data_IF_796583715360
#
_entry.id   IF_796583715360
#
_cell.length_a   1.000
_cell.length_b   1.000
_cell.length_c   1.000
_cell.angle_alpha   90.00
_cell.angle_beta   90.00
_cell.angle_gamma   90.00
#
_symmetry.space_group_name_H-M   'P 1'
#
loop_
_entity.id
_entity.type
_entity.pdbx_description
1 polymer ?
#
# COMPACT_ATOMS: atom_id res chain seq x y z
N UNK A 1 -34.78 -22.35 13.21
CA UNK A 1 -34.82 -23.90 13.43
C UNK A 1 -33.44 -24.55 14.52
N UNK A 2 -33.26 -24.54 15.34
CA UNK A 2 -32.01 -24.96 15.81
C UNK A 2 -31.50 -26.47 15.41
N UNK A 3 -30.37 -26.36 14.95
CA UNK A 3 -29.50 -28.00 14.31
C UNK A 3 -29.31 -28.37 16.01
N UNK A 4 -29.59 -29.56 15.71
CA UNK A 4 -29.15 -30.52 16.86
C UNK A 4 -27.86 -31.24 16.43
N UNK A 5 -26.87 -31.79 17.83
CA UNK A 5 -26.13 -31.99 17.55
C UNK A 5 -25.78 -33.25 17.02
N UNK A 6 -26.79 -33.90 17.04
CA UNK A 6 -27.12 -35.00 16.03
C UNK A 6 -26.90 -34.78 14.19
N UNK A 7 -27.39 -33.74 13.84
CA UNK A 7 -27.53 -33.31 12.71
C UNK A 7 -26.46 -32.96 12.39
N UNK A 8 -25.48 -32.28 13.44
CA UNK A 8 -24.11 -31.45 12.99
C UNK A 8 -23.42 -32.63 12.70
N UNK A 9 -23.58 -33.61 13.75
CA UNK A 9 -22.75 -34.99 13.46
C UNK A 9 -22.38 -35.44 12.54
N UNK A 10 -23.54 -35.82 11.61
CA UNK A 10 -23.60 -36.01 10.49
C UNK A 10 -23.21 -35.68 9.18
N UNK A 11 -23.49 -34.05 9.22
CA UNK A 11 -22.79 -32.97 8.56
C UNK A 11 -21.08 -33.14 9.18
N UNK A 12 -20.72 -33.04 9.93
CA UNK A 12 -18.99 -33.47 10.33
C UNK A 12 -18.37 -34.73 9.93
N UNK A 13 -19.24 -35.58 10.01
CA UNK A 13 -18.61 -37.21 9.90
C UNK A 13 -18.41 -36.96 8.08
N UNK A 14 -19.54 -36.78 7.50
CA UNK A 14 -19.06 -36.79 5.98
C UNK A 14 -17.83 -36.36 5.21
N UNK A 15 -17.36 -35.13 6.34
CA UNK A 15 -16.04 -34.39 5.80
C UNK A 15 -14.68 -35.01 6.77
N UNK A 16 -14.98 -35.45 7.53
CA UNK A 16 -14.16 -35.84 8.93
C UNK A 16 -14.24 -36.90 9.26
N UNK A 17 -13.57 -38.67 9.05
CA UNK A 17 -14.22 -39.67 9.46
C UNK A 17 -14.23 -40.02 10.63
N UNK A 18 -13.00 -38.91 11.51
CA UNK A 18 -12.59 -39.22 13.16
C UNK A 18 -13.22 -38.10 14.12
N UNK A 19 -14.33 -37.73 13.35
CA UNK A 19 -15.31 -36.80 13.95
C UNK A 19 -15.68 -37.70 15.37
N UNK A 20 -15.93 -37.44 16.49
CA UNK A 20 -16.35 -38.00 17.57
C UNK A 20 -16.91 -36.77 18.78
N UNK A 21 -18.35 -37.57 19.03
CA UNK A 21 -18.79 -37.14 19.88
C UNK A 21 -18.90 -37.14 21.40
N UNK A 22 -18.31 -36.16 22.12
CA UNK A 22 -18.24 -35.80 23.03
C UNK A 22 -18.71 -36.22 24.32
N UNK A 23 -20.14 -35.48 23.93
CA UNK A 23 -21.21 -35.18 24.75
C UNK A 23 -22.83 -34.96 23.82
N UNK A 24 -23.88 -35.12 24.22
CA UNK A 24 -24.96 -34.58 23.54
C UNK A 24 -24.88 -32.87 23.16
N UNK A 25 -23.92 -32.32 23.17
CA UNK A 25 -23.80 -31.12 22.82
C UNK A 25 -22.94 -30.73 21.24
N UNK A 26 -21.39 -31.63 21.61
CA UNK A 26 -20.37 -30.92 21.22
C UNK A 26 -19.55 -31.88 20.69
N UNK A 27 -18.98 -31.73 19.78
CA UNK A 27 -18.48 -32.70 18.69
C UNK A 27 -16.98 -32.12 18.57
N UNK A 28 -16.19 -33.09 18.19
CA UNK A 28 -14.65 -33.16 18.29
C UNK A 28 -14.29 -33.55 16.67
N UNK A 29 -13.46 -32.91 16.13
CA UNK A 29 -12.77 -33.89 15.15
C UNK A 29 -11.19 -32.97 14.82
N UNK A 30 -10.42 -33.67 13.61
CA UNK A 30 -9.11 -33.27 13.56
C UNK A 30 -8.93 -33.00 11.69
N UNK A 31 -8.18 -31.57 11.70
CA UNK A 31 -7.73 -31.44 10.55
C UNK A 31 -6.91 -31.96 10.57
N UNK A 32 -6.71 -32.74 8.90
CA UNK A 32 -5.34 -33.91 8.52
C UNK A 32 -4.85 -33.06 7.19
N UNK A 33 -3.75 -33.02 6.92
CA UNK A 33 -3.12 -32.68 5.69
C UNK A 33 -2.12 -33.95 5.22
N UNK A 34 -2.37 -34.65 4.21
CA UNK A 34 -1.64 -35.90 3.99
C UNK A 34 -1.44 -37.07 5.06
N UNK A 35 -2.73 -37.01 5.38
CA UNK A 35 -2.59 -38.25 7.20
C UNK A 35 -2.06 -37.50 8.07
N UNK A 36 -1.20 -36.17 8.29
CA UNK A 36 -0.92 -35.84 9.48
C UNK A 36 -1.79 -34.53 10.13
N UNK A 37 -1.61 -34.65 11.61
CA UNK A 37 -3.05 -33.69 11.82
C UNK A 37 -2.24 -32.62 12.48
N UNK A 38 -2.87 -31.50 12.01
CA UNK A 38 -2.30 -30.11 12.43
C UNK A 38 -3.47 -29.15 13.16
N UNK A 39 -4.54 -29.51 13.25
CA UNK A 39 -5.52 -28.84 13.85
C UNK A 39 -6.90 -29.96 14.74
N UNK A 40 -7.47 -29.40 15.91
CA UNK A 40 -8.41 -30.11 16.54
C UNK A 40 -9.04 -28.66 16.68
N UNK A 41 -10.71 -29.47 16.03
CA UNK A 41 -11.91 -28.58 16.50
C UNK A 41 -12.75 -29.43 17.52
N UNK A 42 -13.65 -28.22 17.97
CA UNK A 42 -14.69 -28.73 19.56
C UNK A 42 -15.69 -27.61 18.92
N UNK A 43 -17.07 -27.98 18.37
CA UNK A 43 -18.45 -27.49 18.05
C UNK A 43 -18.87 -27.80 19.11
N UNK A 44 -19.29 -26.23 19.88
CA UNK A 44 -20.47 -26.75 20.54
C UNK A 44 -21.86 -25.75 20.32
N UNK A 45 -23.02 -27.15 20.26
CA UNK A 45 -24.27 -26.46 19.82
C UNK A 45 -25.07 -25.99 20.89
N UNK A 46 -24.83 -25.74 21.85
CA UNK A 46 -25.77 -25.40 23.47
C UNK A 46 -25.74 -24.09 22.73
N UNK A 47 -26.72 -24.03 23.54
CA UNK A 47 -27.63 -22.58 23.35
C UNK A 47 -27.59 -21.70 24.49
N UNK A 48 -26.91 -22.08 25.43
CA UNK A 48 -26.61 -21.52 26.40
C UNK A 48 -24.78 -21.09 26.50
N UNK A 49 -24.41 -20.06 26.58
CA UNK A 49 -23.02 -19.84 26.30
C UNK A 49 -22.50 -19.61 27.87
N UNK A 50 -21.14 -19.82 28.62
CA UNK A 50 -20.74 -19.29 29.77
C UNK A 50 -20.93 -17.78 29.71
N UNK A 51 -21.76 -17.75 30.89
CA UNK A 51 -21.96 -16.21 31.40
C UNK A 51 -20.87 -15.58 32.78
N UNK A 52 -19.74 -16.25 32.47
CA UNK A 52 -18.73 -16.16 33.55
C UNK A 52 -17.57 -16.64 33.63
N UNK A 53 -16.15 -15.83 33.94
CA UNK A 53 -15.07 -16.94 33.86
C UNK A 53 -14.66 -18.38 34.39
N UNK A 54 -15.30 -18.39 35.52
CA UNK A 54 -15.64 -19.71 36.11
C UNK A 54 -16.10 -20.50 35.41
N UNK A 55 -16.82 -20.32 34.26
CA UNK A 55 -18.19 -21.21 34.44
C UNK A 55 -17.51 -21.47 32.72
N UNK A 56 -16.60 -21.08 32.25
CA UNK A 56 -15.97 -21.10 31.16
C UNK A 56 -14.88 -22.00 31.15
N UNK A 57 -13.71 -21.72 32.64
CA UNK A 57 -12.97 -22.58 32.99
C UNK A 57 -13.01 -23.68 33.26
N UNK A 58 -14.30 -24.11 33.97
CA UNK A 58 -14.96 -25.35 34.61
C UNK A 58 -15.83 -26.19 33.36
N UNK A 59 -16.10 -25.20 31.95
CA UNK A 59 -16.30 -26.41 30.99
C UNK A 59 -15.11 -26.86 30.13
N UNK A 60 -14.30 -25.36 29.99
CA UNK A 60 -12.70 -25.90 29.55
C UNK A 60 -12.30 -27.13 29.68
N UNK A 61 -12.05 -27.21 30.93
CA UNK A 61 -11.41 -28.13 31.79
C UNK A 61 -12.29 -29.63 31.70
N UNK A 62 -13.48 -29.35 31.32
CA UNK A 62 -14.20 -30.88 31.35
C UNK A 62 -14.03 -31.45 29.66
N UNK A 63 -14.26 -30.82 28.60
CA UNK A 63 -14.38 -30.79 27.45
C UNK A 63 -12.93 -30.99 26.37
N UNK A 64 -12.00 -30.14 27.01
CA UNK A 64 -10.89 -30.13 26.30
C UNK A 64 -9.39 -30.47 27.21
N UNK A 65 -9.70 -30.47 28.64
CA UNK A 65 -8.73 -30.81 29.64
C UNK A 65 -8.36 -32.70 29.41
N UNK A 66 -9.38 -33.02 29.13
CA UNK A 66 -8.91 -34.97 29.15
C UNK A 66 -8.45 -35.18 27.95
N UNK A 67 -8.57 -34.30 26.70
CA UNK A 67 -7.77 -34.47 25.18
C UNK A 67 -6.57 -33.68 25.25
N UNK A 68 -6.42 -32.22 25.69
CA UNK A 68 -5.19 -31.09 25.58
C UNK A 68 -3.54 -32.57 26.29
N UNK A 69 -3.63 -33.46 27.16
CA UNK A 69 -2.39 -33.86 26.88
C UNK A 69 -2.35 -34.94 26.62
N UNK A 70 -3.31 -35.55 25.79
CA UNK A 70 -3.38 -37.00 25.42
C UNK A 70 -2.99 -37.16 23.65
N UNK A 71 -2.01 -36.38 23.43
CA UNK A 71 -1.46 -35.95 21.71
C UNK A 71 -0.06 -35.26 21.50
N UNK A 72 0.14 -35.27 20.40
CA UNK A 72 1.57 -34.63 19.88
C UNK A 72 1.64 -33.17 20.41
N UNK A 73 2.70 -33.13 21.30
CA UNK A 73 2.69 -31.38 21.60
C UNK A 73 2.53 -30.07 21.25
N UNK A 74 2.82 -30.88 19.82
CA UNK A 74 2.37 -29.20 18.68
C UNK A 74 0.96 -29.18 18.87
N UNK A 75 0.00 -30.24 18.47
CA UNK A 75 -1.08 -30.10 18.50
C UNK A 75 -2.44 -29.11 19.52
N UNK A 76 -1.09 -29.26 20.91
CA UNK A 76 -1.63 -28.18 22.16
C UNK A 76 -2.07 -26.38 21.85
N UNK A 77 -0.95 -26.30 20.80
CA UNK A 77 -0.98 -24.88 20.01
C UNK A 77 -2.42 -24.60 19.22
N UNK A 78 -2.89 -25.58 18.57
CA UNK A 78 -4.11 -25.50 17.26
C UNK A 78 -5.26 -26.31 17.63
N UNK A 79 -5.76 -25.97 18.98
CA UNK A 79 -7.20 -26.58 19.31
C UNK A 79 -8.29 -25.27 19.40
N UNK A 80 -8.89 -25.71 18.21
CA UNK A 80 -10.17 -24.80 18.20
C UNK A 80 -11.55 -24.74 19.01
N UNK A 81 -11.77 -23.95 19.46
CA UNK A 81 -13.56 -24.54 19.94
C UNK A 81 -14.64 -23.58 19.64
N UNK A 82 -15.40 -23.60 18.76
CA UNK A 82 -16.38 -22.89 18.17
C UNK A 82 -17.63 -23.04 19.24
N UNK A 83 -18.45 -21.90 19.76
CA UNK A 83 -20.15 -22.28 20.04
C UNK A 83 -20.83 -21.63 19.13
N UNK A 84 -21.78 -22.14 18.55
CA UNK A 84 -22.32 -22.39 17.64
C UNK A 84 -23.90 -22.02 18.23
N UNK A 85 -24.51 -20.39 18.04
CA UNK A 85 -25.73 -19.89 18.18
C UNK A 85 -26.54 -19.24 16.84
N UNK A 86 -28.01 -18.89 17.11
CA UNK A 86 -28.75 -18.50 16.28
C UNK A 86 -28.14 -16.84 16.07
N UNK A 87 -28.37 -16.38 14.67
CA UNK A 87 -28.33 -14.59 14.52
C UNK A 87 -28.97 -13.71 15.84
N UNK A 88 -30.27 -14.40 16.27
CA UNK A 88 -31.16 -13.31 16.47
C UNK A 88 -30.83 -13.35 18.02
N UNK A 89 -29.92 -14.71 18.76
CA UNK A 89 -29.47 -14.90 20.14
C UNK A 89 -28.08 -13.79 20.31
N UNK A 90 -27.41 -14.10 19.41
CA UNK A 90 -26.33 -12.77 19.30
C UNK A 90 -26.49 -11.61 18.79
N UNK A 91 -27.88 -11.22 19.01
CA UNK A 91 -28.26 -9.60 19.23
C UNK A 91 -28.77 -9.66 20.35
N UNK A 92 -28.93 -10.17 21.30
CA UNK A 92 -29.31 -10.16 23.12
C UNK A 92 -27.89 -9.55 23.57
N UNK A 93 -28.32 -8.61 24.52
CA UNK A 93 -27.15 -8.03 25.20
C UNK A 93 -26.35 -9.11 26.02
N UNK A 94 -26.91 -9.47 26.44
CA UNK A 94 -26.21 -10.99 27.87
C UNK A 94 -25.14 -11.93 26.72
N UNK A 95 -25.81 -12.25 25.69
CA UNK A 95 -24.67 -13.19 24.57
C UNK A 95 -23.42 -12.12 24.30
N UNK A 96 -23.93 -11.27 23.81
CA UNK A 96 -22.35 -10.08 23.21
C UNK A 96 -21.61 -9.88 24.47
N UNK A 97 -21.95 -10.36 25.78
CA UNK A 97 -20.78 -9.73 26.56
C UNK A 97 -20.40 -11.53 26.77
N UNK A 98 -21.47 -12.37 27.02
CA UNK A 98 -20.38 -13.76 27.54
C UNK A 98 -19.31 -13.90 25.33
N UNK A 99 -19.87 -13.61 24.20
CA UNK A 99 -19.38 -13.58 23.80
C UNK A 99 -17.66 -12.67 23.57
N UNK A 100 -18.17 -11.53 24.08
CA UNK A 100 -16.61 -10.79 24.46
C UNK A 100 -15.69 -11.61 25.32
N UNK A 101 -16.24 -11.93 26.69
CA UNK A 101 -15.79 -13.29 27.75
C UNK A 101 -14.83 -14.12 26.87
N UNK A 102 -15.91 -14.74 25.97
CA UNK A 102 -15.22 -16.02 25.53
C UNK A 102 -13.99 -15.76 24.03
N UNK A 103 -14.25 -14.60 23.85
CA UNK A 103 -13.32 -14.93 22.26
C UNK A 103 -12.01 -13.91 22.64
N UNK A 104 -12.24 -13.32 24.38
CA UNK A 104 -10.57 -12.95 24.52
C UNK A 104 -9.55 -14.09 25.54
N UNK A 105 -10.59 -14.96 26.00
CA UNK A 105 -9.86 -16.26 26.75
C UNK A 105 -8.85 -16.67 25.84
N UNK A 106 -7.88 -16.55 25.69
CA UNK A 106 -6.70 -17.60 25.29
C UNK A 106 -6.27 -18.84 26.21
N UNK A 107 -7.03 -19.50 26.89
CA UNK A 107 -6.67 -20.46 27.73
C UNK A 107 -6.86 -21.53 26.96
N UNK A 108 -6.18 -22.73 27.11
CA UNK A 108 -6.85 -23.97 26.19
C UNK A 108 -7.17 -24.28 24.68
N UNK A 109 -7.65 -22.94 23.75
CA UNK A 109 -8.27 -23.11 22.57
C UNK A 109 -8.55 -21.77 21.71
N UNK A 110 -8.21 -21.24 21.04
CA UNK A 110 -8.93 -20.25 20.55
C UNK A 110 -10.02 -20.75 20.11
N UNK A 111 -11.30 -19.50 20.59
CA UNK A 111 -12.52 -19.50 21.30
C UNK A 111 -12.77 -18.73 20.02
N UNK A 112 -14.09 -19.03 19.40
CA UNK A 112 -15.39 -18.03 18.42
C UNK A 112 -16.64 -18.21 18.74
N UNK A 113 -17.83 -17.77 19.00
CA UNK A 113 -18.87 -17.36 18.63
C UNK A 113 -19.32 -16.89 17.55
N UNK A 114 -20.48 -17.94 16.48
CA UNK A 114 -20.39 -17.87 15.56
C UNK A 114 -22.18 -18.42 15.04
N UNK A 115 -22.60 -17.64 14.12
CA UNK A 115 -23.69 -18.38 13.94
C UNK A 115 -23.78 -19.39 13.38
N UNK A 116 -24.71 -20.30 13.65
CA UNK A 116 -25.08 -21.36 12.34
C UNK A 116 -24.97 -21.53 10.97
N UNK A 117 -25.40 -20.63 10.29
CA UNK A 117 -25.14 -20.16 8.85
C UNK A 117 -23.30 -20.32 8.37
N UNK A 118 -22.81 -20.10 9.62
CA UNK A 118 -21.01 -19.83 8.90
C UNK A 118 -20.26 -21.63 9.29
N UNK A 119 -20.95 -22.25 10.06
CA UNK A 119 -20.48 -23.56 10.49
C UNK A 119 -20.03 -24.20 9.03
N UNK A 120 -20.44 -24.13 7.61
CA UNK A 120 -20.09 -24.30 6.63
C UNK A 120 -18.59 -24.17 6.22
N UNK A 121 -18.79 -22.94 6.25
CA UNK A 121 -17.45 -22.09 5.95
C UNK A 121 -16.09 -22.60 7.20
N UNK A 122 -16.18 -23.39 8.52
CA UNK A 122 -15.14 -23.78 9.17
C UNK A 122 -15.09 -25.10 8.80
N UNK A 123 -16.28 -25.75 7.92
CA UNK A 123 -15.54 -27.35 7.34
C UNK A 123 -15.19 -27.32 6.07
N UNK A 124 -15.23 -25.81 5.49
CA UNK A 124 -14.69 -25.96 3.93
C UNK A 124 -14.45 -24.53 3.75
N UNK A 125 -13.26 -23.98 4.62
CA UNK A 125 -12.41 -22.76 4.53
C UNK A 125 -12.91 -22.12 3.17
N UNK A 126 -13.53 -21.09 2.94
CA UNK A 126 -13.22 -20.92 1.35
C UNK A 126 -11.80 -20.72 0.64
N UNK A 127 -11.27 -21.11 -0.17
CA UNK A 127 -9.76 -20.78 -0.86
C UNK A 127 -10.45 -19.38 -1.41
N UNK A 128 -9.83 -18.56 -0.55
CA UNK A 128 -9.56 -16.85 -0.95
C UNK A 128 -8.34 -17.20 -2.55
N UNK A 129 -8.98 -17.71 -3.65
CA UNK A 129 -8.31 -18.13 -4.84
C UNK A 129 -8.14 -16.30 -4.85
N UNK A 130 -6.80 -15.98 -5.58
CA UNK A 130 -6.45 -14.23 -5.86
C UNK A 130 -8.12 -13.99 -7.10
N UNK A 131 -8.47 -13.55 -6.72
CA UNK A 131 -9.72 -12.72 -7.91
C UNK A 131 -8.65 -12.22 -8.30
N UNK A 132 -8.89 -12.40 -9.71
CA UNK A 132 -8.58 -11.39 -10.88
C UNK A 132 -9.18 -10.09 -10.97
N UNK A 133 -9.20 -9.54 -9.55
CA UNK A 133 -9.16 -8.42 -9.99
C UNK A 133 -8.03 -7.57 -10.29
N UNK A 134 -8.28 -6.67 -11.62
CA UNK A 134 -7.59 -5.94 -12.25
C UNK A 134 -6.61 -5.26 -11.40
N UNK A 135 -5.24 -5.15 -11.18
CA UNK A 135 -4.43 -4.54 -10.35
C UNK A 135 -5.20 -2.92 -10.16
N UNK A 136 -5.36 -2.95 -8.43
CA UNK A 136 -5.86 -1.94 -8.42
C UNK A 136 -4.87 -0.69 -8.44
N UNK A 137 -4.98 0.32 -8.55
CA UNK A 137 -3.96 1.42 -9.66
C UNK A 137 -3.49 1.70 -8.03
N UNK A 138 -2.52 1.25 -7.25
CA UNK A 138 -1.92 1.75 -6.22
C UNK A 138 -1.77 3.46 -6.14
N UNK A 139 -2.46 3.87 -4.55
CA UNK A 139 -2.39 5.69 -4.80
C UNK A 139 -1.41 6.25 -5.00
N UNK A 140 -0.12 6.04 -4.93
CA UNK A 140 1.46 6.61 -5.89
C UNK A 140 0.31 6.82 -7.25
N UNK A 141 0.40 5.65 -7.86
CA UNK A 141 -0.15 5.88 -8.88
C UNK A 141 -1.09 6.88 -8.96
N UNK A 142 -2.09 7.21 -8.85
CA UNK A 142 -2.97 8.08 -9.02
C UNK A 142 -2.61 9.64 -8.70
N UNK A 143 -1.61 9.53 -7.45
CA UNK A 143 -1.32 11.07 -7.24
C UNK A 143 -0.09 11.11 -8.32
N UNK A 144 0.54 10.17 -8.80
CA UNK A 144 1.40 10.28 -10.00
C UNK A 144 1.25 10.81 -10.78
N UNK A 145 0.11 10.49 -11.77
CA UNK A 145 -0.49 10.85 -13.05
C UNK A 145 -1.45 12.60 -12.54
N UNK A 146 -1.99 12.37 -11.33
CA UNK A 146 -2.82 13.74 -10.84
C UNK A 146 -1.28 14.56 -10.63
N UNK A 147 -0.25 14.25 -10.24
CA UNK A 147 0.63 15.94 -10.13
C UNK A 147 1.33 15.85 -11.33
N UNK A 148 1.35 14.98 -12.41
CA UNK A 148 1.93 14.91 -13.71
C UNK A 148 1.00 16.00 -14.48
N UNK A 149 0.03 15.43 -14.66
CA UNK A 149 -1.05 16.48 -15.45
C UNK A 149 -1.42 18.10 -14.56
N UNK A 150 -0.85 18.11 -13.56
CA UNK A 150 -0.78 19.65 -13.04
C UNK A 150 0.81 20.57 -13.02
N UNK A 151 1.97 19.16 -13.72
CA UNK A 151 2.94 19.93 -13.89
C UNK A 151 3.85 19.87 -12.63
N UNK A 152 3.64 19.53 -11.59
CA UNK A 152 4.02 19.22 -10.24
C UNK A 152 4.56 17.82 -9.99
N UNK A 153 5.02 17.11 -10.87
CA UNK A 153 5.51 15.71 -10.55
C UNK A 153 6.97 16.20 -9.74
N UNK A 154 7.73 16.60 -11.05
CA UNK A 154 9.19 16.62 -10.59
C UNK A 154 9.25 18.13 -9.67
N UNK A 155 8.31 18.49 -8.76
CA UNK A 155 8.55 19.12 -7.57
C UNK A 155 8.30 18.40 -6.29
N UNK A 156 7.37 17.48 -6.69
CA UNK A 156 7.13 16.76 -5.31
C UNK A 156 7.83 15.70 -5.02
N UNK A 157 8.30 14.90 -6.09
CA UNK A 157 9.26 13.78 -6.25
C UNK A 157 10.80 13.90 -5.79
N UNK A 158 10.94 15.42 -6.29
CA UNK A 158 12.69 16.15 -5.89
C UNK A 158 12.57 15.94 -4.27
N UNK A 159 14.37 15.76 -4.27
CA UNK A 159 14.61 15.61 -2.72
C UNK A 159 14.94 16.61 -2.40
N UNK A 160 14.63 17.95 -3.23
CA UNK A 160 14.62 19.35 -2.96
C UNK A 160 14.35 19.94 -1.72
N UNK A 161 15.30 20.55 -1.22
CA UNK A 161 14.10 21.90 -0.06
C UNK A 161 12.96 22.47 -0.73
N UNK A 162 12.26 22.93 0.76
CA UNK A 162 11.01 23.57 0.49
C UNK A 162 11.27 25.11 -0.25
N UNK A 163 12.49 25.84 -0.33
CA UNK A 163 12.37 26.99 -1.04
C UNK A 163 12.84 26.33 -2.34
N UNK A 164 13.64 25.74 -2.62
CA UNK A 164 14.24 25.23 -3.91
C UNK A 164 12.38 24.71 -5.21
N UNK A 165 11.89 23.92 -4.19
CA UNK A 165 10.32 23.24 -4.87
C UNK A 165 9.36 24.18 -5.15
N UNK A 166 9.59 25.90 -4.22
CA UNK A 166 8.52 26.65 -4.87
C UNK A 166 9.45 27.58 -5.89
N UNK A 167 10.77 27.92 -5.86
CA UNK A 167 11.48 28.25 -6.91
C UNK A 167 10.65 27.14 -8.66
N UNK A 168 10.83 26.17 -8.35
CA UNK A 168 10.29 25.36 -9.57
C UNK A 168 8.55 25.55 -9.37
N UNK A 169 8.43 25.92 -9.28
CA UNK A 169 6.27 25.98 -9.44
C UNK A 169 7.01 28.02 -9.45
N UNK A 170 7.39 28.67 -9.38
CA UNK A 170 7.23 29.88 -9.41
C UNK A 170 7.92 30.27 -11.16
N UNK A 171 9.01 29.33 -11.48
CA UNK A 171 9.59 29.39 -12.89
C UNK A 171 9.05 27.99 -13.69
N UNK A 172 7.85 28.16 -13.81
CA UNK A 172 7.89 26.90 -14.80
C UNK A 172 8.62 26.96 -16.19
N UNK A 173 9.56 25.31 -15.94
CA UNK A 173 10.58 25.46 -16.86
C UNK A 173 9.40 24.82 -17.86
N UNK A 174 9.69 25.00 -19.32
CA UNK A 174 9.09 24.29 -20.26
C UNK A 174 10.03 23.00 -20.40
N UNK A 175 9.99 22.77 -19.35
CA UNK A 175 10.61 20.50 -18.94
C UNK A 175 8.95 19.91 -19.30
N UNK A 176 9.16 20.01 -20.39
CA UNK A 176 8.36 18.80 -21.27
C UNK A 176 7.39 18.05 -20.46
N UNK A 177 6.13 18.06 -21.17
CA UNK A 177 5.10 16.78 -20.35
C UNK A 177 5.94 15.92 -20.58
N UNK A 178 6.39 15.00 -19.97
CA UNK A 178 7.15 14.11 -19.69
C UNK A 178 5.94 13.18 -20.05
N UNK A 179 5.64 12.89 -21.34
CA UNK A 179 4.60 11.66 -21.44
C UNK A 179 4.57 10.67 -20.39
N UNK A 180 3.79 10.71 -19.47
CA UNK A 180 3.60 9.37 -18.34
C UNK A 180 3.60 8.26 -19.45
N UNK A 181 4.99 7.56 -19.53
CA UNK A 181 4.95 6.14 -19.96
C UNK A 181 3.63 5.38 -19.15
N UNK A 182 2.57 5.32 -19.86
CA UNK A 182 1.55 4.69 -19.33
C UNK A 182 2.63 3.18 -19.14
N UNK A 183 2.43 2.59 -18.16
CA UNK A 183 3.16 1.59 -17.52
C UNK A 183 2.78 0.27 -18.42
N UNK A 184 3.68 0.25 -18.83
CA UNK A 184 3.38 -1.07 -20.39
C UNK A 184 2.89 -2.46 -19.73
N UNK A 185 2.19 -3.01 -19.86
CA UNK A 185 1.70 -4.19 -19.04
C UNK A 185 3.63 -5.05 -19.81
N UNK A 186 3.74 -5.09 -18.54
CA UNK A 186 5.10 -5.81 -18.25
C UNK A 186 5.02 -7.20 -19.41
N UNK A 187 5.75 -7.61 -20.07
CA UNK A 187 6.31 -8.84 -20.75
C UNK A 187 5.85 -9.98 -19.24
N UNK A 188 5.27 -11.48 -19.54
CA UNK A 188 5.67 -13.09 -18.32
C UNK A 188 6.51 -12.37 -17.79
N UNK A 189 6.44 -11.74 -16.52
CA UNK A 189 7.78 -12.41 -15.88
C UNK A 189 6.72 -13.59 -15.19
N UNK A 190 7.22 -14.90 -15.71
CA UNK A 190 6.96 -15.72 -15.16
C UNK A 190 7.18 -16.25 -13.99
N UNK A 191 6.15 -17.28 -13.26
CA UNK A 191 6.69 -17.40 -11.97
C UNK A 191 7.85 -18.07 -11.48
N UNK A 192 8.69 -16.89 -10.88
CA UNK A 192 10.32 -17.95 -10.48
C UNK A 192 9.69 -19.08 -9.93
N UNK A 193 10.35 -20.42 -10.40
CA UNK A 193 11.00 -21.61 -9.50
C UNK A 193 11.60 -21.11 -8.33
N UNK A 194 11.37 -21.90 -7.23
CA UNK A 194 12.29 -22.09 -6.60
C UNK A 194 13.53 -22.13 -6.33
N UNK A 195 14.93 -21.06 -5.65
CA UNK A 195 15.71 -21.09 -5.63
C UNK A 195 16.08 -22.35 -4.65
N UNK A 196 17.50 -23.42 -5.19
CA UNK A 196 17.99 -24.66 -5.06
C UNK A 196 19.26 -24.29 -3.92
N UNK A 197 19.87 -23.44 -5.01
CA UNK A 197 21.62 -23.38 -3.94
C UNK A 197 21.73 -21.31 -4.74
N UNK A 198 22.47 -20.72 -4.01
CA UNK A 198 22.50 -19.21 -3.71
C UNK A 198 24.48 -19.61 -3.69
N UNK A 199 25.23 -18.73 -3.94
CA UNK A 199 26.69 -18.93 -4.48
C UNK A 199 26.75 -17.28 -3.82
N UNK A 200 27.27 -16.99 -3.09
CA UNK A 200 27.89 -15.43 -3.07
C UNK A 200 29.36 -15.22 -3.75
N UNK A 201 29.76 -14.62 -5.03
CA UNK A 201 30.56 -14.71 -5.52
C UNK A 201 31.13 -13.21 -5.29
N UNK A 202 30.10 -11.85 -5.14
CA UNK A 202 30.78 -10.51 -4.68
C UNK A 202 29.48 -9.80 -3.90
N UNK A 203 29.49 -9.37 -2.70
CA UNK A 203 28.23 -9.28 -2.27
C UNK A 203 28.27 -7.72 -1.16
N UNK A 204 29.54 -7.62 -0.15
CA UNK A 204 30.46 -6.89 0.63
C UNK A 204 32.25 -6.92 0.64
N UNK A 205 32.85 -5.77 1.16
CA UNK A 205 34.17 -6.25 1.31
C UNK A 205 34.25 -7.13 2.82
N UNK A 206 35.15 -8.21 2.78
CA UNK A 206 35.50 -9.35 3.40
C UNK A 206 34.17 -10.37 3.93
N UNK A 207 33.57 -10.38 2.45
CA UNK A 207 32.45 -11.96 2.67
C UNK A 207 33.14 -12.59 2.27
N UNK A 208 33.40 -14.16 3.17
CA UNK A 208 33.35 -15.68 2.85
C UNK A 208 33.26 -16.11 1.48
N UNK A 209 33.83 -16.07 0.46
CA UNK A 209 33.21 -17.61 -0.86
C UNK A 209 32.26 -18.52 -0.03
N UNK A 210 30.55 -18.19 0.16
CA UNK A 210 29.69 -19.09 0.56
C UNK A 210 28.93 -19.65 -0.76
N UNK A 211 28.47 -20.97 -0.53
CA UNK A 211 27.36 -21.66 -1.28
C UNK A 211 26.33 -22.18 -0.43
N UNK A 212 25.10 -21.90 -0.61
CA UNK A 212 24.30 -22.24 -0.02
C UNK A 212 23.15 -22.97 -0.70
N UNK A 213 22.83 -24.12 0.31
CA UNK A 213 21.71 -25.36 -0.41
C UNK A 213 20.78 -24.72 0.28
N UNK A 214 19.46 -24.97 -0.14
CA UNK A 214 18.23 -25.15 0.21
C UNK A 214 17.07 -26.21 -0.61
N UNK A 215 16.00 -26.43 1.03
CA UNK A 215 15.37 -27.28 0.88
C UNK A 215 14.21 -26.58 0.42
N UNK A 216 12.68 -27.35 0.82
CA UNK A 216 11.13 -26.82 0.97
C UNK A 216 11.59 -26.00 2.06
N UNK A 217 11.89 -26.44 3.03
CA UNK A 217 12.01 -25.91 4.65
C UNK A 217 13.25 -25.41 5.04
N UNK A 218 13.36 -24.44 5.35
CA UNK A 218 14.74 -24.07 5.53
C UNK A 218 15.22 -23.81 7.14
N UNK A 219 15.80 -24.13 8.33
CA UNK A 219 16.26 -23.39 9.43
C UNK A 219 17.46 -22.66 9.46
N UNK A 220 17.69 -21.33 9.52
CA UNK A 220 18.70 -20.48 9.27
C UNK A 220 19.36 -20.46 11.11
N UNK A 221 19.99 -20.64 11.64
CA UNK A 221 20.49 -20.48 12.93
C UNK A 221 22.20 -20.31 12.82
N UNK A 222 22.57 -19.57 14.47
CA UNK A 222 23.53 -19.89 14.52
C UNK A 222 24.30 -18.03 15.54
N UNK A 223 25.31 -17.75 15.95
CA UNK A 223 25.50 -16.64 16.78
C UNK A 223 25.38 -15.50 15.60
N UNK A 224 25.26 -14.50 16.56
CA UNK A 224 24.78 -13.02 16.53
C UNK A 224 25.99 -12.50 15.66
N UNK A 225 25.83 -12.03 14.10
CA UNK A 225 27.39 -11.40 13.50
C UNK A 225 27.33 -13.05 12.46
N UNK A 226 26.81 -14.04 12.96
CA UNK A 226 27.31 -14.90 11.69
C UNK A 226 26.98 -15.24 10.07
N UNK A 227 26.18 -14.13 9.92
CA UNK A 227 25.90 -13.35 8.83
C UNK A 227 24.29 -13.90 8.19
N UNK A 228 23.89 -14.08 9.01
CA UNK A 228 22.21 -14.72 9.06
C UNK A 228 21.31 -13.82 7.88
N UNK A 229 21.46 -12.75 8.48
CA UNK A 229 20.57 -11.32 7.80
C UNK A 229 21.28 -11.07 6.57
N UNK A 230 22.39 -10.84 6.04
CA UNK A 230 23.74 -10.78 4.86
C UNK A 230 22.88 -11.96 4.21
N UNK A 231 22.30 -13.44 4.78
CA UNK A 231 22.11 -14.26 3.64
C UNK A 231 20.42 -13.90 3.60
N UNK A 232 19.49 -13.38 3.94
CA UNK A 232 18.33 -12.72 3.86
C UNK A 232 18.56 -11.62 2.67
N UNK A 233 19.26 -10.73 3.27
CA UNK A 233 19.63 -9.42 2.30
C UNK A 233 19.68 -9.62 1.00
N UNK A 234 21.16 -10.95 0.84
CA UNK A 234 21.40 -11.46 -0.41
C UNK A 234 20.25 -11.86 -1.47
N UNK A 235 19.20 -12.26 -0.31
CA UNK A 235 18.17 -12.74 -1.66
C UNK A 235 17.09 -11.71 -1.64
N UNK A 236 16.93 -10.44 -1.25
CA UNK A 236 15.99 -9.60 -0.97
C UNK A 236 17.30 -8.67 -2.66
N UNK A 237 18.29 -8.89 -1.93
CA UNK A 237 19.04 -8.29 -3.44
C UNK A 237 18.79 -9.02 -4.72
N UNK A 238 18.53 -10.03 -4.84
CA UNK A 238 18.78 -10.94 -5.93
C UNK A 238 16.95 -11.07 -6.14
N UNK A 239 16.10 -11.05 -5.69
CA UNK A 239 14.85 -10.01 -5.93
C UNK A 239 14.38 -8.68 -6.67
N UNK A 240 14.96 -8.21 -6.05
CA UNK A 240 14.77 -6.43 -5.71
C UNK A 240 15.74 -6.02 -6.48
N UNK A 241 16.92 -6.59 -6.63
CA UNK A 241 17.97 -5.57 -6.98
C UNK A 241 18.55 -4.45 -6.30
N UNK A 242 17.72 -4.18 -5.50
CA UNK A 242 18.57 -2.95 -3.98
C UNK A 242 18.00 -4.34 -2.33
N UNK A 243 18.65 -3.17 -1.72
CA UNK A 243 17.80 -3.53 -0.16
C UNK A 243 17.55 -2.24 0.49
N UNK A 244 16.55 -2.71 1.37
CA UNK A 244 15.78 -1.60 1.89
C UNK A 244 16.87 -1.12 3.19
N UNK A 245 17.78 -1.86 3.71
CA UNK A 245 18.81 -1.17 4.66
C UNK A 245 19.73 0.02 3.83
N UNK A 246 20.08 -0.19 2.79
CA UNK A 246 20.91 0.81 2.35
C UNK A 246 20.33 1.48 0.60
N UNK A 247 19.26 1.65 0.57
CA UNK A 247 18.52 2.17 -0.79
C UNK A 247 19.12 2.81 -2.14
N UNK A 248 20.05 3.60 -0.97
CA UNK A 248 20.89 4.47 -2.26
C UNK A 248 22.63 3.88 -2.37
N UNK A 249 22.26 2.88 -1.83
CA UNK A 249 23.81 1.79 -2.13
C UNK A 249 23.46 1.32 -3.09
N UNK A 250 24.67 1.38 -4.38
CA UNK A 250 24.73 0.39 -5.51
C UNK A 250 26.10 0.10 -5.24
N UNK A 251 26.20 -1.14 -4.23
CA UNK A 251 27.29 -2.14 -4.20
C UNK A 251 27.50 -2.86 -5.74
N UNK A 252 28.66 -2.92 -6.00
CA UNK A 252 29.01 -4.03 -7.33
C UNK A 252 29.36 -5.45 -6.38
N UNK A 253 27.55 -6.04 -7.36
CA UNK A 253 27.48 -7.40 -6.69
C UNK A 253 26.87 -8.42 -7.53
N UNK A 254 27.51 -9.52 -7.15
CA UNK A 254 27.63 -10.68 -8.30
C UNK A 254 27.42 -12.12 -7.53
N UNK A 255 26.26 -12.94 -7.76
CA UNK A 255 25.62 -13.88 -7.20
C UNK A 255 25.10 -15.06 -8.38
N UNK A 256 25.41 -15.85 -7.92
CA UNK A 256 25.14 -17.47 -8.61
C UNK A 256 23.74 -18.10 -7.95
N UNK A 257 22.52 -18.21 -9.01
CA UNK A 257 21.36 -18.29 -8.22
C UNK A 257 20.82 -19.76 -9.65
N UNK A 258 20.68 -20.91 -9.00
CA UNK A 258 20.55 -22.22 -9.14
C UNK A 258 18.79 -22.26 -8.59
N UNK A 259 18.22 -22.43 -9.41
CA UNK A 259 16.78 -22.68 -9.59
C UNK A 259 16.37 -24.24 -9.43
N UNK A 260 15.46 -24.73 -8.84
CA UNK A 260 14.82 -26.39 -8.72
C UNK A 260 14.76 -26.76 -9.66
N UNK A 261 14.38 -26.23 -10.80
CA UNK A 261 14.28 -26.33 -12.71
C UNK A 261 15.32 -26.82 -12.89
N UNK A 262 16.50 -26.68 -12.05
CA UNK A 262 18.22 -26.33 -13.31
C UNK A 262 18.91 -25.73 -13.67
N UNK A 263 17.99 -24.24 -13.81
CA UNK A 263 18.14 -22.99 -14.44
C UNK A 263 19.16 -22.05 -13.40
N UNK A 264 20.01 -21.91 -14.50
CA UNK A 264 21.37 -20.57 -13.53
C UNK A 264 21.12 -19.49 -13.99
N UNK A 265 21.21 -18.53 -12.76
CA UNK A 265 21.19 -16.96 -13.12
C UNK A 265 22.74 -16.64 -12.72
N UNK A 266 22.81 -15.43 -13.35
CA UNK A 266 24.10 -14.39 -12.44
C UNK A 266 23.38 -13.32 -12.56
N UNK A 267 22.90 -13.27 -11.07
CA UNK A 267 22.86 -11.69 -10.75
C UNK A 267 23.30 -10.51 -10.30
N UNK A 268 24.01 -9.43 -11.15
CA UNK A 268 24.83 -8.60 -11.17
C UNK A 268 23.62 -7.16 -10.87
N UNK A 269 24.36 -6.10 -10.40
CA UNK A 269 24.09 -4.16 -9.87
C UNK A 269 23.38 -4.14 -11.73
N UNK A 270 24.37 -4.66 -12.66
CA UNK A 270 23.38 -4.48 -14.08
C UNK A 270 22.09 -5.05 -14.77
N UNK A 271 21.36 -5.18 -13.83
CA UNK A 271 19.94 -6.02 -13.83
C UNK A 271 19.06 -5.11 -14.54
N UNK A 272 18.42 -5.32 -15.82
CA UNK A 272 17.30 -4.24 -16.64
C UNK A 272 16.25 -3.84 -15.15
N UNK A 273 16.27 -2.32 -15.25
CA UNK A 273 15.32 -2.02 -14.03
C UNK A 273 13.50 -2.37 -14.84
N UNK A 274 13.76 -2.76 -15.71
CA UNK A 274 12.32 -3.29 -16.57
C UNK A 274 11.52 -4.75 -15.78
N UNK A 275 12.78 -5.17 -15.26
CA UNK A 275 12.78 -6.50 -14.58
C UNK A 275 11.97 -6.53 -13.19
N UNK A 276 12.89 -5.49 -12.43
CA UNK A 276 12.12 -5.46 -11.03
C UNK A 276 10.64 -4.61 -11.08
N UNK A 277 10.41 -3.79 -12.17
CA UNK A 277 9.22 -2.74 -12.33
C UNK A 277 7.96 -4.03 -12.88
N UNK A 278 8.15 -5.08 -13.76
CA UNK A 278 7.34 -6.15 -13.84
C UNK A 278 6.65 -7.20 -12.16
N UNK A 279 7.74 -7.20 -12.04
CA UNK A 279 7.74 -8.27 -10.32
C UNK A 279 6.98 -7.18 -9.52
N UNK A 280 7.17 -5.89 -9.34
CA UNK A 280 6.70 -5.26 -8.66
C UNK A 280 5.16 -5.08 -8.85
N UNK A 281 4.84 -4.95 -10.10
CA UNK A 281 3.41 -4.73 -10.68
C UNK A 281 2.75 -6.37 -10.72
N UNK A 282 3.41 -7.38 -10.88
CA UNK A 282 2.72 -9.07 -10.79
C UNK A 282 2.37 -9.13 -9.50
N UNK A 283 3.45 -9.24 -8.79
CA UNK A 283 3.69 -9.55 -7.25
C UNK A 283 2.58 -8.67 -6.25
N UNK A 284 2.84 -7.75 -6.30
CA UNK A 284 2.17 -6.83 -5.52
C UNK A 284 1.42 -5.72 -6.03
N UNK A 285 0.98 -5.59 -7.10
CA UNK A 285 -0.18 -4.34 -8.23
C UNK A 285 0.57 -3.54 -7.93
N UNK A 286 1.44 -3.14 -7.55
CA UNK A 286 2.64 -1.51 -8.06
C UNK A 286 2.66 -1.32 -9.12
N UNK A 287 1.98 -0.41 -10.07
CA UNK A 287 2.86 -0.08 -11.44
C UNK A 287 3.69 1.23 -10.76
N UNK A 288 4.79 0.65 -11.15
CA UNK A 288 6.44 1.87 -11.40
C UNK A 288 6.80 1.99 -12.90
N UNK A 289 6.79 3.80 -12.68
CA UNK A 289 7.27 4.46 -13.82
C UNK A 289 8.61 4.44 -13.82
N UNK A 290 8.88 5.16 -13.27
CA UNK A 290 10.26 5.43 -13.02
C UNK A 290 11.47 4.96 -12.26
N UNK A 291 11.23 4.29 -11.16
CA UNK A 291 12.27 4.24 -9.86
C UNK A 291 12.05 2.13 -9.94
N UNK A 292 12.50 1.62 -9.42
CA UNK A 292 12.55 0.67 -8.66
C UNK A 292 12.56 0.57 -7.33
N UNK A 293 10.94 0.58 -6.65
CA UNK A 293 10.87 0.36 -5.56
C UNK A 293 10.23 -0.80 -4.84
N UNK A 294 10.29 -1.98 -5.43
CA UNK A 294 10.40 -3.24 -5.33
C UNK A 294 10.87 -4.18 -3.71
N UNK A 295 12.11 -3.33 -3.65
CA UNK A 295 12.42 -4.01 -2.36
C UNK A 295 11.68 -3.43 -1.24
N UNK A 296 11.01 -2.00 -1.35
CA UNK A 296 9.85 -1.49 -0.23
C UNK A 296 8.70 -2.41 -0.39
N UNK A 297 7.97 -2.96 -1.52
CA UNK A 297 7.20 -3.96 -1.41
C UNK A 297 7.44 -5.26 -0.72
N UNK A 298 8.52 -5.63 -1.40
CA UNK A 298 9.11 -6.59 -0.88
C UNK A 298 9.21 -7.41 0.82
N UNK A 299 9.72 -5.81 1.51
CA UNK A 299 9.86 -5.67 2.86
C UNK A 299 8.50 -5.64 3.38
N UNK A 300 7.31 -4.97 2.85
CA UNK A 300 6.29 -4.52 3.48
C UNK A 300 5.36 -6.11 3.42
N UNK A 301 5.58 -6.74 2.40
CA UNK A 301 4.09 -7.82 2.28
C UNK A 301 5.20 -9.19 3.06
N UNK A 302 6.43 -9.33 2.44
CA UNK A 302 6.77 -10.69 2.96
C UNK A 302 7.54 -10.81 4.33
N UNK A 303 8.63 -9.58 5.10
CA UNK A 303 8.90 -9.12 5.86
C UNK A 303 7.82 -9.02 7.15
N UNK A 304 6.24 -8.49 6.71
CA UNK A 304 5.20 -7.60 7.73
C UNK A 304 6.19 -6.83 7.64
N UNK A 305 7.26 -6.21 7.73
CA UNK A 305 7.82 -5.07 8.16
C UNK A 305 7.87 -5.10 10.14
N UNK A 306 8.69 -6.35 10.03
CA UNK A 306 9.05 -6.74 11.67
C UNK A 306 9.00 -5.43 12.27
N UNK A 307 10.00 -4.24 11.57
CA UNK A 307 11.25 -3.35 12.31
C UNK A 307 10.03 -2.23 12.34
N UNK A 308 8.77 -2.39 11.56
CA UNK A 308 7.52 -0.85 12.22
C UNK A 308 6.77 -1.50 13.14
N UNK A 309 6.72 -2.73 13.50
CA UNK A 309 6.16 -3.43 14.15
C UNK A 309 6.64 -3.26 15.87
N UNK A 310 8.04 -3.10 15.73
CA UNK A 310 9.33 -2.85 16.71
C UNK A 310 8.98 -1.33 17.08
N UNK A 311 8.93 -0.14 16.14
CA UNK A 311 8.48 1.25 15.94
C UNK A 311 7.83 1.28 16.81
N UNK A 312 6.32 0.87 16.30
CA UNK A 312 5.17 0.96 17.16
C UNK A 312 5.18 0.34 18.95
N UNK A 313 5.88 -0.20 19.31
CA UNK A 313 6.28 -0.83 20.56
C UNK A 313 7.17 0.05 21.39
N UNK A 314 7.92 0.52 20.77
CA UNK A 314 9.13 1.77 21.30
C UNK A 314 8.44 3.15 21.38
N UNK A 315 7.45 3.31 20.07
CA UNK A 315 7.18 4.87 20.48
C UNK A 315 5.41 5.16 20.42
N UNK A 316 5.19 5.51 21.30
CA UNK A 316 3.21 5.23 21.48
C UNK A 316 2.94 6.95 20.78
N UNK A 317 4.40 7.78 20.65
CA UNK A 317 3.79 9.46 20.06
C UNK A 317 3.38 9.38 18.59
N UNK A 318 4.13 8.60 17.26
CA UNK A 318 4.16 8.64 16.38
C UNK A 318 3.44 7.11 15.96
N UNK A 319 2.34 7.01 16.47
CA UNK A 319 1.34 5.59 15.74
C UNK A 319 0.42 5.83 14.78
N UNK A 320 0.29 7.05 14.46
CA UNK A 320 -0.33 7.65 13.36
C UNK A 320 0.52 7.47 11.92
N UNK A 321 1.95 8.23 12.15
CA UNK A 321 3.12 8.18 10.94
C UNK A 321 3.53 6.36 10.87
N UNK A 322 3.28 5.86 11.87
CA UNK A 322 3.94 4.21 11.70
C UNK A 322 2.72 3.73 11.01
N UNK A 323 1.46 3.59 11.36
CA UNK A 323 0.42 3.05 10.57
C UNK A 323 0.10 3.18 9.27
N UNK A 324 0.53 4.73 8.82
CA UNK A 324 0.30 5.12 7.31
C UNK A 324 1.55 4.80 6.40
N UNK A 325 2.93 4.54 7.22
CA UNK A 325 4.19 3.80 6.96
C UNK A 325 3.62 2.12 6.42
N UNK A 326 2.92 1.26 7.69
CA UNK A 326 2.57 0.09 7.71
C UNK A 326 1.85 -0.16 6.16
N UNK A 327 0.54 1.00 6.58
CA UNK A 327 -0.98 0.67 5.23
C UNK A 327 -0.65 1.19 3.90
N UNK A 328 0.24 2.13 3.73
CA UNK A 328 0.32 2.77 2.65
C UNK A 328 1.87 2.69 1.87
N UNK A 329 2.98 2.40 2.75
CA UNK A 329 4.17 2.20 2.45
C UNK A 329 4.63 3.65 3.06
N UNK A 330 6.31 3.85 2.85
CA UNK A 330 7.56 4.65 3.35
C UNK A 330 7.47 6.29 2.36
N UNK A 331 7.15 5.56 1.50
CA UNK A 331 6.94 6.33 0.43
C UNK A 331 5.68 7.32 0.15
N UNK A 332 4.76 6.61 0.46
CA UNK A 332 3.04 7.11 -0.12
C UNK A 332 3.18 8.25 1.29
N UNK A 333 3.46 7.98 2.60
CA UNK A 333 3.91 8.67 3.93
C UNK A 333 4.49 9.54 3.26
N UNK A 334 5.62 10.08 2.77
CA UNK A 334 6.82 10.67 2.66
C UNK A 334 6.49 11.80 1.66
N UNK A 335 5.69 10.95 0.26
CA UNK A 335 4.75 11.87 -0.60
C UNK A 335 3.88 12.83 -0.16
N UNK A 336 2.83 11.90 0.51
CA UNK A 336 1.92 12.79 1.43
C UNK A 336 2.40 14.37 1.53
N UNK A 337 3.31 14.00 2.27
CA UNK A 337 3.90 15.25 3.84
C UNK A 337 4.91 16.27 2.64
N UNK A 338 5.31 15.88 1.66
CA UNK A 338 5.63 16.30 0.35
C UNK A 338 4.65 17.40 -0.10
N UNK A 339 3.51 17.04 -0.39
CA UNK A 339 2.30 17.37 -0.73
C UNK A 339 1.73 18.42 0.06
N UNK A 340 1.66 17.97 1.17
CA UNK A 340 0.52 18.73 2.48
C UNK A 340 1.71 19.85 2.73
N UNK A 341 3.28 20.25 3.14
CA UNK A 341 3.88 20.98 3.47
C UNK A 341 3.74 22.05 2.19
N UNK A 342 3.78 21.39 0.60
CA UNK A 342 4.02 22.57 -0.43
C UNK A 342 2.99 23.32 -0.25
N UNK A 343 1.76 22.46 0.04
CA UNK A 343 0.39 23.16 -0.54
C UNK A 343 0.09 24.23 0.73
N UNK A 344 0.68 24.09 2.18
CA UNK A 344 0.45 24.84 2.92
C UNK A 344 1.26 26.40 2.84
N UNK A 345 2.22 25.87 2.22
CA UNK A 345 3.36 27.66 1.70
C UNK A 345 2.55 28.04 0.83
N UNK A 346 2.01 27.37 -0.41
CA UNK A 346 1.66 28.22 -1.22
C UNK A 346 0.42 28.89 -0.72
N UNK A 347 -0.21 27.71 0.02
CA UNK A 347 -1.88 28.66 0.53
C UNK A 347 -1.38 30.17 1.29
N UNK A 348 0.04 29.98 2.27
CA UNK A 348 0.50 31.37 2.88
C UNK A 348 1.04 32.10 1.98
N UNK A 349 1.84 31.97 0.70
CA UNK A 349 1.96 32.67 -0.36
C UNK A 349 0.60 33.02 -0.81
N UNK A 350 -0.10 32.70 -1.81
CA UNK A 350 -1.32 33.18 -2.25
C UNK A 350 -2.13 34.05 -1.38
N UNK A 351 -2.21 34.03 0.00
CA UNK A 351 -3.31 34.59 0.77
C UNK A 351 -2.35 35.93 0.74
N UNK A 352 -1.13 36.33 1.08
CA UNK A 352 0.11 37.21 0.84
C UNK A 352 0.03 37.75 -0.61
N UNK A 353 -0.51 37.65 -1.83
CA UNK A 353 -0.35 37.93 -2.91
C UNK A 353 -1.92 38.23 -3.49
N UNK A 354 -2.85 37.66 -3.07
CA UNK A 354 -4.31 37.99 -3.34
C UNK A 354 -4.16 39.79 -2.72
N UNK A 355 -4.03 40.07 -1.83
CA UNK A 355 -4.32 42.07 -1.65
C UNK A 355 -3.79 42.83 -3.13
N UNK A 356 -2.48 41.93 -2.87
CA UNK A 356 -1.59 42.86 -3.84
C UNK A 356 -2.14 42.80 -5.12
N UNK A 357 -2.41 41.69 -6.05
CA UNK A 357 -3.16 41.13 -6.68
C UNK A 357 -4.81 42.49 -7.58
N UNK A 358 -5.05 42.07 -6.23
CA UNK A 358 -6.60 43.48 -6.30
C UNK A 358 -5.99 44.81 -5.86
N UNK A 359 -5.39 44.84 -5.56
CA UNK A 359 -4.81 46.94 -5.45
C UNK A 359 -4.07 46.58 -7.35
N UNK A 360 -3.65 45.98 -7.49
CA UNK A 360 -2.83 46.06 -9.04
C UNK A 360 -4.47 46.34 -9.91
N UNK A 361 -5.25 45.33 -9.91
CA UNK A 361 -6.44 45.52 -10.47
C UNK A 361 -7.26 46.66 -10.48
N UNK A 362 -6.88 47.24 -9.10
CA UNK A 362 -7.80 48.24 -9.17
C UNK A 362 -7.10 49.64 -9.96
N UNK A 363 -5.44 49.88 -9.35
CA UNK A 363 -4.90 50.63 -10.11
C UNK A 363 -4.98 50.66 -11.58
N UNK A 364 -4.81 49.48 -12.09
CA UNK A 364 -4.87 49.14 -13.97
C UNK A 364 -6.57 49.41 -14.17
N UNK A 365 -7.70 49.16 -13.84
CA UNK A 365 -9.08 49.92 -13.38
C UNK A 365 -9.00 51.66 -13.93
N UNK A 366 -8.43 52.36 -12.83
CA UNK A 366 -8.43 53.39 -12.87
C UNK A 366 -7.46 54.31 -13.84
N UNK A 367 -6.33 53.42 -14.24
CA UNK A 367 -5.35 53.79 -15.20
C UNK A 367 -6.47 53.95 -16.86
N UNK A 368 -7.04 52.74 -16.92
CA UNK A 368 -8.11 52.38 -18.05
C UNK A 368 -9.02 53.50 -18.04
N UNK A 369 -9.48 54.21 -17.06
CA UNK A 369 -10.89 55.23 -16.83
C UNK A 369 -10.12 56.26 -17.51
N UNK A 370 -8.76 56.68 -17.04
CA UNK A 370 -8.00 58.23 -17.31
C UNK A 370 -8.07 57.85 -18.38
N UNK A 371 -7.36 56.73 -19.25
CA UNK A 371 -7.12 57.03 -21.06
C UNK A 371 -8.09 56.99 -21.81
N UNK A 372 -9.43 56.25 -20.98
CA UNK A 372 -10.87 56.54 -21.89
C UNK A 372 -11.15 58.15 -21.41
N UNK A 373 -10.77 58.57 -20.36
CA UNK A 373 -10.95 60.45 -20.00
C UNK A 373 -10.02 60.99 -20.90
N UNK A 374 -9.11 60.73 -21.24
CA UNK A 374 -8.09 61.70 -21.73
C UNK A 374 -8.40 61.74 -23.64
N UNK A 375 -8.51 60.52 -24.01
CA UNK A 375 -9.22 60.20 -25.48
C UNK A 375 -10.62 60.84 -26.02
N UNK A 376 -11.01 61.64 -24.77
CA UNK A 376 -12.50 62.30 -24.78
C UNK A 376 -11.95 63.38 -25.40
N UNK A 377 -10.99 63.60 -24.80
CA UNK A 377 -10.04 65.60 -24.82
C UNK A 377 -9.84 65.76 -26.13
N UNK A 378 -10.74 66.79 -26.74
CA UNK A 378 -10.77 67.08 -27.78
C UNK A 378 -9.23 67.62 -28.26
N UNK A 379 -8.40 67.45 -29.02
CA UNK A 379 -6.95 68.15 -29.11
C UNK A 379 -7.34 69.30 -29.39
N UNK A 380 -7.17 70.41 -29.03
CA UNK A 380 -7.06 72.08 -30.26
C UNK A 380 -6.66 70.85 -31.75
N UNK A 381 -5.74 70.57 -31.80
CA UNK A 381 -5.22 70.37 -33.24
C UNK A 381 -6.35 70.02 -33.92
N UNK A 382 -7.80 69.15 -33.14
CA UNK A 382 -8.99 68.54 -33.89
C UNK A 382 -9.95 70.35 -34.37
N UNK A 383 -9.80 70.98 -33.11
CA UNK A 383 -10.28 72.74 -33.38
C UNK A 383 -9.86 73.35 -34.72
N UNK A 384 -8.09 73.30 -34.44
CA UNK A 384 -7.47 74.03 -35.67
C UNK A 384 -7.77 73.25 -36.90
N UNK A 385 -7.72 71.95 -36.69
CA UNK A 385 -8.23 71.29 -38.54
C UNK A 385 -9.81 71.02 -38.85
N UNK A 386 -10.48 71.47 -37.65
CA UNK A 386 -11.57 72.11 -38.66
C UNK A 386 -12.10 73.39 -39.23
N UNK A 387 -11.11 73.88 -38.29
CA UNK A 387 -11.38 75.62 -38.83
C UNK A 387 -9.97 75.97 -40.10
N UNK A 388 -8.91 75.16 -40.13
CA UNK A 388 -8.75 75.19 -41.55
C UNK A 388 -8.88 74.50 -42.74
N UNK A 389 -9.83 73.24 -42.27
CA UNK A 389 -11.06 72.63 -43.57
C UNK A 389 -11.81 73.31 -43.80
N UNK A 390 -12.47 74.64 -43.13
CA UNK A 390 -13.85 75.34 -43.29
C UNK A 390 -12.93 76.65 -44.21
N UNK A 391 -11.79 76.68 -43.47
CA UNK A 391 -10.96 77.88 -44.79
C UNK A 391 -10.53 78.04 -45.67
N UNK A 392 -9.83 76.28 -45.69
CA UNK A 392 -9.64 75.52 -47.12
C UNK A 392 -10.66 75.48 -48.59
N UNK A 393 -11.92 75.40 -47.72
CA UNK A 393 -13.15 75.38 -48.38
C UNK A 393 -13.93 76.44 -48.78
N UNK A 394 -12.93 77.32 -47.82
CA UNK A 394 -14.14 78.91 -48.75
C UNK A 394 -13.35 79.64 -49.82
N UNK A 395 -11.51 78.89 -49.80
CA UNK A 395 -10.72 79.51 -50.85
C UNK A 395 -11.09 79.03 -52.18
N UNK A 396 -11.90 77.74 -51.30
CA UNK A 396 -12.19 77.12 -53.57
C UNK A 396 -11.05 75.76 -53.74
N UNK A 397 -9.95 75.62 -52.55
CA UNK A 397 -8.88 74.50 -52.73
C UNK A 397 -9.31 73.33 -52.37
N UNK A 398 -10.26 72.79 -53.45
CA UNK A 398 -10.22 71.02 -53.29
C UNK A 398 -9.10 70.67 -52.91
N UNK A 399 -9.50 69.54 -51.79
CA UNK A 399 -8.15 68.46 -51.52
C UNK A 399 -7.86 67.64 -52.56
N UNK A 400 -6.34 67.75 -53.01
CA UNK A 400 -6.09 66.52 -53.77
C UNK A 400 -6.55 65.22 -53.30
N UNK A 401 -6.95 64.38 -53.74
CA UNK A 401 -6.89 62.73 -52.89
C UNK A 401 -5.77 62.42 -53.11
N UNK A 402 -5.38 62.39 -51.57
CA UNK A 402 -4.34 61.54 -51.35
C UNK A 402 -4.71 60.05 -52.07
N UNK A 403 -3.59 59.59 -52.80
CA UNK A 403 -3.71 57.96 -53.00
C UNK A 403 -3.33 57.60 -51.96
N UNK A 404 -3.74 56.53 -51.58
CA UNK A 404 -3.69 55.34 -50.36
C UNK A 404 -2.68 54.43 -50.88
N UNK A 405 -1.69 54.41 -52.05
CA UNK A 405 -1.11 53.69 -52.95
C UNK A 405 0.44 53.59 -53.57
N UNK A 406 1.00 55.03 -52.63
CA UNK A 406 2.12 55.16 -52.61
C UNK A 406 2.75 55.23 -50.90
N UNK A 407 3.14 54.28 -50.21
CA UNK A 407 3.98 54.35 -49.78
C UNK A 407 4.19 52.40 -48.87
#
# INVERSE_FOLDING_TARGET
>A
MTVTASQLHSRVIAHFPDAEQINDTVIRFTKKMEGNPYAVYYLDVAQNLPSSQEILTKYQDRIIGSYYFKGRKSLQWSNYLYFITSREQLKRGEVIDAKGLIERDRNYARKFVIPEDEVGLILKPSVIAPTELAPHEGILSIWSSSLADAGLDAVIFSNANLPARLKLIEKPSLLAKTKVETPEPGGDAGELPFIRSLELKKYREFTSLRKFEFGKVNLIFGRNGSGKTSLLETIELFYCGRNKRNPDSTPAYSLGVTFVDGKTEIATNSRNRKLFRTRNLKWYGQPEVRTNNLYLSFSQFNFLNTDAAVGLADSPTDIEDDLSKLLVGSEASKVWRNIERVSDEIAKTLKGLNPLKAQIEGELSILIKRLSSSNDIRLESDSIRVRLKGMINRVGWREVREDEDAF
#
